data_IF_863165836200
#
_entry.id   IF_863165836200
#
_cell.length_a   1.000
_cell.length_b   1.000
_cell.length_c   1.000
_cell.angle_alpha   90.00
_cell.angle_beta   90.00
_cell.angle_gamma   90.00
#
_symmetry.space_group_name_H-M   'P 1'
#
loop_
_entity.id
_entity.type
_entity.pdbx_description
1 polymer ?
#
# COMPACT_ATOMS: atom_id res chain seq x y z
N UNK A 1 -14.10 -6.91 -4.08
CA UNK A 1 -14.67 -5.90 -3.59
C UNK A 1 -15.79 -6.06 -2.40
N UNK A 2 -15.53 -6.13 -1.77
CA UNK A 2 -16.66 -6.73 -0.51
C UNK A 2 -17.91 -6.54 -1.18
N UNK A 3 -19.16 -7.62 -0.73
CA UNK A 3 -20.73 -7.30 -1.09
C UNK A 3 -21.51 -6.46 -0.82
N UNK A 4 -20.47 -5.92 0.43
CA UNK A 4 -21.16 -4.91 1.55
C UNK A 4 -21.28 -3.70 0.36
N UNK A 5 -20.61 -3.08 -0.21
CA UNK A 5 -19.98 -1.55 -0.94
C UNK A 5 -21.07 -1.72 -2.39
N UNK A 6 -21.92 -2.86 -2.87
CA UNK A 6 -22.76 -3.16 -4.03
C UNK A 6 -24.07 -3.61 -3.20
N UNK A 7 -25.07 -2.31 -4.03
CA UNK A 7 -26.11 -3.11 -4.17
C UNK A 7 -27.06 -3.95 -5.47
N UNK A 8 -27.22 -5.07 -5.12
CA UNK A 8 -27.24 -5.62 -5.92
C UNK A 8 -28.97 -5.14 -7.47
N UNK A 9 -29.11 -5.27 -8.19
CA UNK A 9 -29.85 -4.67 -8.80
C UNK A 9 -30.83 -5.80 -9.62
N UNK A 10 -29.83 -7.21 -10.22
CA UNK A 10 -30.61 -8.25 -10.61
C UNK A 10 -29.76 -8.40 -11.98
N UNK A 11 -29.83 -9.10 -12.46
CA UNK A 11 -29.06 -9.95 -13.51
C UNK A 11 -27.57 -9.69 -13.87
N UNK A 12 -27.24 -10.17 -12.79
CA UNK A 12 -25.56 -9.97 -12.82
C UNK A 12 -24.77 -8.38 -12.45
N UNK A 13 -25.86 -7.52 -12.52
CA UNK A 13 -25.56 -5.91 -11.83
C UNK A 13 -25.75 -6.06 -10.84
N UNK A 14 -24.82 -4.49 -10.48
CA UNK A 14 -24.99 -3.97 -9.06
C UNK A 14 -24.93 -2.72 -9.18
N UNK A 15 -24.86 -1.72 -8.42
CA UNK A 15 -24.85 -0.57 -8.27
C UNK A 15 -23.79 -0.01 -7.01
N UNK A 16 -22.51 0.43 -7.26
CA UNK A 16 -21.33 0.87 -6.92
C UNK A 16 -22.35 2.18 -5.44
N UNK A 17 -22.31 1.42 -3.89
CA UNK A 17 -22.52 2.40 -2.96
C UNK A 17 -21.75 3.17 -2.06
N UNK A 18 -20.27 3.59 -3.20
CA UNK A 18 -19.46 4.10 -2.52
C UNK A 18 -18.37 4.06 -4.10
N UNK A 19 -17.75 5.29 -4.20
CA UNK A 19 -16.56 5.43 -5.33
C UNK A 19 -15.40 4.27 -4.53
N UNK A 20 -14.95 3.19 -5.32
CA UNK A 20 -13.69 2.02 -4.43
C UNK A 20 -13.38 1.88 -6.32
N UNK A 21 -11.83 2.38 -6.12
CA UNK A 21 -11.01 1.99 -7.32
C UNK A 21 -9.83 0.91 -6.73
N UNK A 22 -10.39 -0.34 -7.84
CA UNK A 22 -9.35 -1.73 -7.31
C UNK A 22 -8.36 -1.85 -8.15
N UNK A 23 -7.43 -0.54 -8.19
CA UNK A 23 -6.35 -0.65 -8.94
C UNK A 23 -4.82 -0.83 -8.38
N UNK A 24 -4.26 -1.70 -9.11
CA UNK A 24 -2.85 -2.19 -8.73
C UNK A 24 -1.88 -1.39 -8.71
N UNK A 25 -1.12 -0.83 -7.71
CA UNK A 25 -0.16 -0.35 -8.16
C UNK A 25 1.22 -0.98 -8.09
N UNK A 26 2.04 -0.94 -9.08
CA UNK A 26 3.26 -1.45 -9.42
C UNK A 26 4.00 -0.56 -9.00
N UNK A 27 4.64 -1.42 -7.48
CA UNK A 27 6.33 -1.03 -6.98
C UNK A 27 7.70 -1.84 -7.11
N UNK A 28 8.53 -1.15 -6.96
CA UNK A 28 9.91 -1.81 -7.43
C UNK A 28 10.05 -1.95 -5.65
N UNK A 29 10.95 -3.46 -5.18
CA UNK A 29 11.74 -3.48 -4.09
C UNK A 29 12.70 -2.54 -4.07
N UNK A 30 12.90 -1.56 -2.42
CA UNK A 30 13.16 -0.49 -2.26
C UNK A 30 12.75 0.64 -2.62
N UNK A 31 11.62 0.82 -3.19
CA UNK A 31 10.61 1.67 -3.55
C UNK A 31 9.47 2.41 -2.40
N UNK A 32 10.55 3.51 -1.79
CA UNK A 32 8.92 4.09 -0.86
C UNK A 32 8.09 4.82 -1.08
N UNK A 33 6.87 4.22 -0.97
CA UNK A 33 5.60 4.75 -0.85
C UNK A 33 5.17 5.12 0.05
N UNK A 34 3.67 6.17 0.14
CA UNK A 34 2.75 6.72 0.70
C UNK A 34 1.57 5.74 1.35
N UNK A 35 2.05 4.98 2.58
CA UNK A 35 0.51 4.56 2.64
C UNK A 35 -0.76 5.24 3.34
N UNK A 36 -2.12 5.53 2.99
CA UNK A 36 -3.26 6.09 3.13
C UNK A 36 -3.92 5.57 4.24
N UNK A 37 -4.67 4.16 3.44
CA UNK A 37 -5.13 2.92 4.08
C UNK A 37 -5.28 1.99 4.00
N UNK A 38 -5.91 1.34 5.05
CA UNK A 38 -5.34 -0.01 5.14
C UNK A 38 -6.76 -0.80 4.73
N UNK A 39 -7.07 -2.17 4.09
CA UNK A 39 -8.32 -2.58 3.86
C UNK A 39 -8.23 -4.31 3.57
N UNK A 40 -8.22 -5.19 4.84
CA UNK A 40 -8.26 -6.49 4.30
C UNK A 40 -6.75 -7.44 4.11
N UNK A 41 -5.83 -6.58 4.52
CA UNK A 41 -4.46 -6.80 4.16
C UNK A 41 -3.92 -6.22 3.25
N UNK A 42 -4.78 -5.10 2.40
CA UNK A 42 -4.23 -4.16 1.12
C UNK A 42 -3.86 -2.85 1.86
N UNK A 43 -2.78 -2.07 1.38
CA UNK A 43 -2.79 -0.63 1.56
C UNK A 43 -3.06 0.10 0.71
N UNK A 44 -3.78 1.21 0.28
CA UNK A 44 -4.04 1.80 -0.47
C UNK A 44 -2.92 3.04 -0.65
N UNK A 45 -1.70 3.15 -1.47
CA UNK A 45 -0.52 3.63 -1.57
C UNK A 45 0.00 4.64 -2.93
N UNK A 46 0.59 5.14 -2.38
CA UNK A 46 1.34 6.62 -3.33
C UNK A 46 2.69 6.44 -3.69
N UNK A 47 2.78 6.61 -4.73
CA UNK A 47 4.21 6.55 -4.85
C UNK A 47 4.39 8.18 -5.31
N UNK A 48 6.22 8.05 -5.49
CA UNK A 48 6.67 9.54 -5.80
C UNK A 48 6.41 10.23 -6.69
N UNK A 49 5.76 9.25 -7.77
CA UNK A 49 5.21 9.65 -9.34
C UNK A 49 3.32 10.25 -9.18
N UNK A 50 2.99 10.53 -8.04
CA UNK A 50 1.82 10.53 -7.79
C UNK A 50 0.84 9.14 -8.27
N UNK A 51 0.83 8.34 -8.53
CA UNK A 51 0.27 7.07 -8.96
C UNK A 51 -0.02 6.66 -7.42
N UNK A 52 -1.23 5.71 -7.74
CA UNK A 52 -1.86 5.89 -6.63
C UNK A 52 -2.48 3.95 -6.58
N UNK A 53 -2.56 2.83 -5.38
CA UNK A 53 -3.08 1.39 -5.88
C UNK A 53 -3.07 0.96 -5.16
N UNK A 54 -3.49 -0.15 -4.90
CA UNK A 54 -3.25 -1.09 -3.81
C UNK A 54 -1.89 -2.05 -3.76
N UNK A 55 -1.56 -2.42 -3.11
CA UNK A 55 -0.36 -3.35 -2.59
C UNK A 55 -0.92 -3.72 -1.22
N UNK A 56 -0.03 -4.75 -1.44
CA UNK A 56 -0.56 -5.99 -0.52
C UNK A 56 0.29 -5.98 0.95
N UNK A 57 -0.13 -5.59 1.82
CA UNK A 57 0.42 -5.52 3.24
C UNK A 57 1.75 -6.28 3.61
N UNK A 58 1.35 -7.65 3.20
CA UNK A 58 2.80 -8.76 3.57
C UNK A 58 3.95 -8.38 2.47
N UNK A 59 3.80 -7.76 1.56
CA UNK A 59 5.26 -6.86 0.60
C UNK A 59 5.72 -5.41 0.95
N UNK A 60 4.90 -4.81 2.05
CA UNK A 60 4.72 -3.89 2.73
C UNK A 60 5.79 -3.72 4.29
N UNK A 61 6.88 -3.00 4.07
CA UNK A 61 7.72 -2.43 5.34
C UNK A 61 7.41 -1.08 5.86
N UNK A 62 6.72 -1.03 6.82
CA UNK A 62 6.69 0.30 7.70
C UNK A 62 7.93 0.94 8.26
N UNK A 63 8.53 1.76 7.28
CA UNK A 63 9.50 2.64 7.32
C UNK A 63 9.06 3.55 8.35
N UNK A 64 10.02 2.64 9.76
CA UNK A 64 9.91 4.01 11.54
C UNK A 64 11.13 4.91 10.97
N UNK A 65 10.42 6.12 11.44
CA UNK A 65 11.39 7.49 11.24
C UNK A 65 12.78 7.18 12.12
N UNK A 66 12.64 6.17 13.34
CA UNK A 66 13.39 6.03 14.20
C UNK A 66 14.30 4.55 14.40
N UNK A 67 15.10 4.31 13.00
CA UNK A 67 16.00 3.93 12.67
C UNK A 67 17.67 4.81 12.63
N UNK A 68 18.05 4.89 13.87
CA UNK A 68 19.16 5.67 13.75
C UNK A 68 20.30 4.87 12.62
N UNK A 69 20.96 5.61 11.99
CA UNK A 69 21.90 5.06 11.06
C UNK A 69 23.02 4.49 12.40
N UNK A 70 22.84 3.15 11.94
CA UNK A 70 24.02 2.09 12.54
C UNK A 70 25.26 2.87 12.65
N UNK A 71 26.12 3.90 13.37
CA UNK A 71 27.30 4.12 13.42
C UNK A 71 28.41 3.43 12.56
N UNK A 72 29.13 4.12 11.74
CA UNK A 72 30.01 3.18 11.15
C UNK A 72 31.27 3.48 12.05
N UNK A 73 31.34 2.68 13.08
CA UNK A 73 32.57 2.30 13.97
C UNK A 73 32.85 1.20 13.26
N UNK A 74 34.10 2.05 12.08
CA UNK A 74 35.36 2.11 12.85
C UNK A 74 36.31 0.62 12.42
N UNK A 75 36.97 0.81 11.00
CA UNK A 75 38.44 0.82 10.81
C UNK A 75 39.41 0.75 12.51
N UNK A 76 39.33 -0.24 12.74
CA UNK A 76 40.95 -0.34 13.48
C UNK A 76 41.87 -1.72 13.57
N UNK A 77 42.30 -2.24 12.23
CA UNK A 77 43.23 -3.39 12.97
C UNK A 77 43.92 -2.99 13.92
N UNK A 78 44.57 -3.90 14.80
CA UNK A 78 45.75 -4.54 15.41
C UNK A 78 46.49 -4.98 14.34
#
# INVERSE_FOLDING_TARGET
APVAWLRPLGDGQAEALRDYDARELDAHQGEDVLLHYEHGGWWWSERADGMQGWLPAADLELLDDTTPPLPAAQENLP
#
